data_IF_240938572498
#
_entry.id   IF_240938572498
#
_cell.length_a   1.000
_cell.length_b   1.000
_cell.length_c   1.000
_cell.angle_alpha   90.00
_cell.angle_beta   90.00
_cell.angle_gamma   90.00
#
_symmetry.space_group_name_H-M   'P 1'
#
loop_
_entity.id
_entity.type
_entity.pdbx_description
1 polymer ?
#
# COMPACT_ATOMS: atom_id res chain seq x y z
N UNK A 1 4.72 -21.08 8.90
CA UNK A 1 4.59 -20.21 9.67
C UNK A 1 4.91 -18.46 8.98
N UNK A 2 3.68 -17.47 9.23
CA UNK A 2 2.85 -16.86 8.67
C UNK A 2 3.74 -15.89 9.02
N UNK A 3 5.51 -15.90 8.86
CA UNK A 3 6.82 -15.19 9.48
C UNK A 3 6.12 -13.44 8.54
N UNK A 4 5.86 -13.13 7.59
CA UNK A 4 5.83 -11.80 6.75
C UNK A 4 4.89 -11.04 7.74
N UNK A 5 3.33 -11.72 7.95
CA UNK A 5 2.27 -11.29 8.75
C UNK A 5 2.14 -10.84 10.02
N UNK A 6 3.36 -11.52 10.63
CA UNK A 6 3.89 -11.06 11.91
C UNK A 6 4.82 -10.36 11.60
N UNK A 7 6.04 -10.01 11.19
CA UNK A 7 6.67 -9.38 11.20
C UNK A 7 6.15 -7.87 10.61
N UNK A 8 4.97 -7.62 9.76
CA UNK A 8 4.38 -6.72 9.42
C UNK A 8 3.66 -6.21 10.87
N UNK A 9 2.84 -7.06 11.93
CA UNK A 9 2.29 -6.92 13.10
C UNK A 9 3.05 -6.20 14.03
N UNK A 10 4.09 -6.82 14.00
CA UNK A 10 5.32 -5.83 15.05
C UNK A 10 5.86 -4.51 14.64
N UNK A 11 5.92 -4.18 12.93
CA UNK A 11 6.23 -3.26 12.22
C UNK A 11 5.05 -1.87 12.67
N UNK A 12 3.50 -2.79 12.16
CA UNK A 12 2.22 -1.38 12.83
C UNK A 12 2.55 -1.05 14.01
N UNK A 13 3.11 -1.20 15.41
CA UNK A 13 3.07 -1.47 16.22
C UNK A 13 4.23 -0.42 16.90
N UNK A 14 5.61 -0.38 16.45
CA UNK A 14 6.79 -0.51 16.84
C UNK A 14 7.49 0.90 16.30
N UNK A 15 6.45 1.33 15.02
CA UNK A 15 7.63 2.46 13.95
C UNK A 15 6.88 3.61 13.63
N UNK A 16 6.74 4.88 13.72
CA UNK A 16 5.81 5.87 13.25
C UNK A 16 5.23 5.63 12.23
N UNK A 17 3.88 7.20 12.03
CA UNK A 17 3.12 6.72 10.78
C UNK A 17 3.81 6.68 9.48
N UNK A 18 4.62 7.79 9.83
CA UNK A 18 5.62 7.88 8.01
C UNK A 18 6.34 6.65 7.75
N UNK A 19 7.34 6.12 8.52
CA UNK A 19 7.72 4.89 8.49
C UNK A 19 7.06 3.99 8.00
N UNK A 20 5.88 3.79 8.47
CA UNK A 20 4.78 2.50 8.30
C UNK A 20 4.43 2.57 6.38
N UNK A 21 3.99 4.32 6.51
CA UNK A 21 3.20 4.38 4.91
C UNK A 21 4.37 3.76 4.00
N UNK A 22 5.67 4.62 4.19
CA UNK A 22 6.70 4.32 3.68
C UNK A 22 7.10 2.72 3.20
N UNK A 23 7.15 1.76 4.19
CA UNK A 23 7.12 0.33 4.11
C UNK A 23 5.53 -0.09 3.01
N UNK A 24 4.20 0.18 3.28
CA UNK A 24 3.11 0.16 2.75
C UNK A 24 3.50 0.49 1.16
N UNK A 25 3.97 1.71 0.42
CA UNK A 25 4.34 2.11 -0.43
C UNK A 25 5.12 1.13 -1.24
N UNK A 26 6.29 0.64 -0.77
CA UNK A 26 6.91 0.68 -1.41
C UNK A 26 6.65 -1.60 -1.54
N UNK A 27 5.76 -1.94 -0.45
CA UNK A 27 4.80 -3.18 -0.73
C UNK A 27 3.99 -3.08 -1.90
N UNK A 28 3.37 -2.34 -1.85
CA UNK A 28 2.41 -1.84 -3.29
C UNK A 28 3.33 -1.90 -4.57
N UNK A 29 4.03 -0.60 -4.74
CA UNK A 29 5.15 -0.75 -5.60
C UNK A 29 5.59 -1.99 -6.51
N UNK A 30 6.32 -2.49 -4.91
CA UNK A 30 6.91 -4.37 -5.44
C UNK A 30 5.99 -5.34 -5.84
N UNK A 31 5.02 -5.53 -5.47
CA UNK A 31 3.43 -5.99 -6.25
C UNK A 31 3.04 -5.60 -7.56
N UNK A 32 3.02 -4.39 -7.92
CA UNK A 32 2.69 -3.21 -9.50
C UNK A 32 3.47 -3.75 -10.31
N UNK A 33 4.76 -3.91 -9.90
CA UNK A 33 6.07 -4.30 -10.61
C UNK A 33 5.96 -6.16 -11.02
N UNK A 34 5.45 -6.66 -10.21
CA UNK A 34 5.26 -8.19 -10.65
C UNK A 34 4.55 -8.47 -12.03
N UNK A 35 4.03 -7.39 -12.30
CA UNK A 35 2.69 -7.14 -13.60
C UNK A 35 3.31 -6.35 -14.51
N UNK A 36 4.29 -5.36 -14.25
CA UNK A 36 4.66 -4.58 -15.14
C UNK A 36 5.75 -3.73 -14.41
N UNK A 37 6.64 -4.16 -14.97
CA UNK A 37 7.94 -3.47 -14.28
C UNK A 37 8.20 -1.57 -14.22
N UNK A 38 7.48 -1.05 -15.37
CA UNK A 38 6.99 0.13 -15.47
C UNK A 38 6.44 1.04 -14.42
N UNK A 39 5.48 0.11 -13.57
CA UNK A 39 4.79 1.28 -12.56
C UNK A 39 5.98 1.56 -11.52
N UNK A 40 5.51 2.80 -11.30
CA UNK A 40 6.06 3.51 -9.94
C UNK A 40 5.62 4.29 -9.25
N UNK A 41 5.48 4.48 -8.02
CA UNK A 41 4.67 4.38 -6.33
C UNK A 41 5.54 5.38 -5.94
N UNK A 42 4.82 6.49 -6.08
CA UNK A 42 5.86 7.84 -5.19
C UNK A 42 4.83 8.37 -3.71
N UNK A 43 5.13 8.45 -2.64
CA UNK A 43 4.59 9.56 -1.67
C UNK A 43 4.84 10.74 -2.08
N UNK A 44 3.96 12.00 -1.91
CA UNK A 44 4.07 13.04 -1.89
C UNK A 44 3.31 13.17 -0.70
N UNK A 45 4.03 14.38 0.50
CA UNK A 45 3.81 15.03 1.14
C UNK A 45 3.71 16.36 1.75
N UNK A 46 2.14 16.78 1.28
CA UNK A 46 1.93 18.43 1.52
C UNK A 46 1.17 18.41 2.91
N UNK A 47 -0.35 18.64 3.04
CA UNK A 47 -0.82 18.83 4.17
C UNK A 47 -1.20 17.83 4.63
N UNK A 48 -1.27 16.83 3.64
CA UNK A 48 -1.96 15.08 3.74
C UNK A 48 -0.82 14.29 2.72
N UNK A 49 -0.63 12.95 3.19
CA UNK A 49 -0.10 12.16 2.39
C UNK A 49 -0.86 12.19 0.92
N UNK A 50 -0.17 11.65 -0.67
CA UNK A 50 -0.96 11.39 -1.38
C UNK A 50 -0.19 10.15 -1.90
N UNK A 51 -0.21 9.17 -2.15
CA UNK A 51 0.05 8.08 -2.96
C UNK A 51 0.05 8.22 -4.07
N UNK A 52 1.03 8.21 -5.03
CA UNK A 52 0.74 8.19 -6.75
C UNK A 52 1.14 7.14 -7.31
N UNK A 53 0.16 6.32 -7.84
CA UNK A 53 0.99 5.60 -9.07
C UNK A 53 0.90 5.60 -10.26
N UNK A 54 1.69 5.77 -11.05
CA UNK A 54 1.96 5.61 -12.43
C UNK A 54 2.30 4.80 -13.07
N UNK A 55 1.66 4.28 -14.38
CA UNK A 55 2.47 3.18 -15.69
C UNK A 55 2.12 4.14 -16.99
N UNK A 56 3.33 4.37 -17.62
CA UNK A 56 3.01 4.82 -19.12
C UNK A 56 1.72 6.42 -18.70
N UNK A 57 0.84 6.45 -19.27
CA UNK A 57 0.09 7.74 -18.93
C UNK A 57 -1.42 7.87 -18.16
N UNK A 58 -1.12 6.66 -17.66
CA UNK A 58 -1.96 5.95 -16.15
C UNK A 58 -1.37 6.85 -15.07
N UNK A 59 -2.34 7.79 -14.16
CA UNK A 59 -1.60 8.27 -13.32
C UNK A 59 -3.06 8.56 -12.07
N UNK A 60 -2.50 7.68 -11.08
CA UNK A 60 -3.89 7.46 -10.03
C UNK A 60 -2.97 8.30 -8.73
N UNK A 61 -3.94 8.64 -8.03
CA UNK A 61 -3.62 9.56 -6.44
C UNK A 61 -4.81 9.12 -5.61
N UNK A 62 -4.23 8.68 -4.60
CA UNK A 62 -4.58 8.24 -3.17
C UNK A 62 -4.23 9.15 -2.19
N UNK A 63 -5.20 9.98 -2.11
CA UNK A 63 -5.06 11.00 -0.71
C UNK A 63 -5.37 9.70 0.30
N UNK A 64 -4.47 10.01 2.01
CA UNK A 64 -4.42 9.77 2.92
C UNK A 64 -4.16 10.72 4.02
N UNK A 65 -5.10 11.22 4.61
CA UNK A 65 -5.17 12.20 5.92
C UNK A 65 -4.16 11.38 6.88
N UNK A 66 -3.74 12.23 7.58
CA UNK A 66 -3.17 11.36 8.98
C UNK A 66 -3.54 11.52 10.00
N UNK A 67 -5.14 11.56 10.13
CA UNK A 67 -5.94 10.76 10.84
C UNK A 67 -6.79 9.29 10.03
N UNK A 68 -6.67 9.04 8.88
CA UNK A 68 -6.93 8.16 8.63
C UNK A 68 -6.00 6.91 8.71
N UNK A 69 -4.11 7.72 8.05
CA UNK A 69 -2.78 6.76 8.92
C UNK A 69 -3.28 6.50 9.80
N UNK A 70 -3.09 7.06 11.08
CA UNK A 70 -2.97 6.44 12.34
C UNK A 70 -4.44 5.33 12.51
N UNK A 71 -5.64 5.48 12.10
CA UNK A 71 -6.71 4.84 12.16
C UNK A 71 -6.29 3.63 11.33
N UNK A 72 -5.77 3.56 10.23
CA UNK A 72 -5.53 2.04 9.34
C UNK A 72 -3.79 1.67 10.15
N UNK A 73 -2.84 2.02 10.53
CA UNK A 73 -2.15 1.23 11.12
C UNK A 73 -2.24 0.42 12.65
N UNK A 74 -3.15 1.59 13.65
CA UNK A 74 -3.61 0.87 14.44
C UNK A 74 -5.14 -0.40 14.55
N UNK A 75 -5.36 0.01 13.43
CA UNK A 75 -6.50 -1.47 12.81
C UNK A 75 -6.17 -2.66 12.65
N UNK A 76 -4.94 -2.49 11.58
CA UNK A 76 -4.64 -4.10 11.50
C UNK A 76 -3.41 -4.12 10.57
N UNK A 77 -2.36 -4.56 10.64
CA UNK A 77 -0.93 -4.97 9.99
C UNK A 77 -1.45 -4.69 8.19
N UNK A 78 -2.51 -4.94 7.41
CA UNK A 78 -2.77 -4.68 6.15
C UNK A 78 -3.77 -3.75 5.72
N UNK A 79 -4.28 -2.84 6.54
CA UNK A 79 -5.65 -2.07 6.66
C UNK A 79 -5.29 -0.93 5.69
N UNK A 80 -4.02 -0.22 6.14
CA UNK A 80 -3.88 0.68 4.94
C UNK A 80 -3.35 0.12 3.36
N UNK A 81 -2.82 -1.01 3.02
CA UNK A 81 -2.58 -1.59 1.85
C UNK A 81 -3.79 -2.07 1.11
N UNK A 82 -4.75 -2.34 2.26
CA UNK A 82 -6.20 -2.78 1.50
C UNK A 82 -7.00 -1.69 0.99
N UNK A 83 -6.61 -0.19 1.80
CA UNK A 83 -7.20 0.73 1.18
C UNK A 83 -6.48 0.90 0.15
N UNK A 84 -5.86 1.24 -0.02
CA UNK A 84 -4.60 1.57 -1.35
C UNK A 84 -5.20 0.99 -2.42
N UNK A 85 -4.83 -0.82 -2.23
CA UNK A 85 -5.67 -1.59 -3.10
C UNK A 85 -7.22 -1.27 -3.39
N UNK A 86 -7.83 -1.06 -2.73
CA UNK A 86 -9.38 -0.62 -2.79
C UNK A 86 -9.17 0.70 -3.61
N UNK A 87 -8.63 1.79 -3.42
CA UNK A 87 -8.57 3.26 -4.30
C UNK A 87 -7.94 2.55 -5.66
N UNK A 88 -7.09 2.09 -5.69
CA UNK A 88 -6.52 1.64 -7.10
C UNK A 88 -7.51 0.45 -7.98
N UNK A 89 -8.12 -0.37 -7.65
CA UNK A 89 -9.22 -1.11 -8.24
C UNK A 89 -10.75 -0.53 -8.71
N UNK A 90 -10.78 0.65 -7.86
CA UNK A 90 -11.92 1.67 -8.30
C UNK A 90 -11.60 2.55 -9.42
N UNK A 91 -10.13 2.59 -9.64
CA UNK A 91 -9.35 3.53 -10.53
C UNK A 91 -9.26 2.71 -11.53
N UNK A 92 -9.64 1.41 -11.92
CA UNK A 92 -9.49 0.94 -12.91
C UNK A 92 -8.31 0.06 -12.70
N UNK A 93 -7.05 0.32 -12.48
CA UNK A 93 -5.93 -0.98 -11.89
C UNK A 93 -6.51 -2.33 -11.58
N UNK A 94 -6.38 -3.05 -12.70
CA UNK A 94 -6.52 -4.34 -12.81
C UNK A 94 -5.52 -5.31 -11.66
N UNK A 95 -6.27 -5.78 -11.06
CA UNK A 95 -5.56 -6.47 -9.90
C UNK A 95 -5.54 -8.09 -10.44
N UNK A 96 -3.85 -8.59 -11.05
CA UNK A 96 -3.59 -9.44 -11.76
C UNK A 96 -3.24 -10.59 -10.95
N UNK A 97 -3.34 -11.69 -11.13
CA UNK A 97 -2.72 -12.68 -10.47
C UNK A 97 -1.06 -12.34 -9.55
N UNK A 98 -0.77 -12.66 -8.42
CA UNK A 98 0.33 -12.56 -7.97
C UNK A 98 0.58 -13.77 -7.40
N UNK A 99 2.31 -13.82 -7.41
CA UNK A 99 2.95 -14.92 -7.46
C UNK A 99 2.92 -15.35 -6.08
N UNK A 100 3.23 -14.11 -4.98
CA UNK A 100 3.39 -14.32 -3.64
C UNK A 100 1.94 -14.26 -3.05
N UNK A 101 2.24 -14.31 -1.79
CA UNK A 101 1.30 -14.14 -0.39
C UNK A 101 0.95 -12.90 -0.50
N UNK A 102 1.36 -11.97 -0.51
CA UNK A 102 1.20 -10.77 -0.21
C UNK A 102 -0.44 -9.96 -0.47
N UNK A 103 -0.74 -10.10 -1.59
CA UNK A 103 -2.31 -9.96 -2.02
C UNK A 103 -3.48 -10.81 -1.06
N UNK A 104 -2.67 -12.02 -0.92
CA UNK A 104 -3.63 -12.70 0.06
C UNK A 104 -3.86 -12.33 1.55
N UNK A 105 -2.99 -11.75 2.26
CA UNK A 105 -3.03 -11.00 3.25
C UNK A 105 -3.66 -9.59 3.50
N UNK A 106 -3.35 -9.00 2.26
CA UNK A 106 -4.34 -7.34 2.23
C UNK A 106 -5.59 -7.91 2.00
N UNK A 107 -5.99 -9.14 1.29
CA UNK A 107 -7.40 -9.37 1.19
C UNK A 107 -8.47 -10.58 1.99
N UNK A 108 -7.64 -11.55 2.52
CA UNK A 108 -7.62 -11.93 3.83
C UNK A 108 -8.16 -11.41 5.27
#
# INVERSE_FOLDING_TARGET
MNTSGFIRGLMAKNVDEETFLTHVVSSIEKQLKEWDEYYVVRLVKLTNYVVVVQNGNLIISVPISKSQLISFQSQSPYSLDRYIWNELHRKAVMIGESNGNYLTYVFH
#
